data_IF_797391439141
#
_entry.id   IF_797391439141
#
_cell.length_a   1.000
_cell.length_b   1.000
_cell.length_c   1.000
_cell.angle_alpha   90.00
_cell.angle_beta   90.00
_cell.angle_gamma   90.00
#
_symmetry.space_group_name_H-M   'P 1'
#
loop_
_entity.id
_entity.type
_entity.pdbx_description
1 polymer ?
#
# COMPACT_ATOMS: atom_id res chain seq x y z
N UNK A 1 17.01 -8.06 5.45
CA UNK A 1 15.64 -9.17 5.94
C UNK A 1 14.56 -7.79 6.40
N UNK A 2 13.84 -7.51 5.29
CA UNK A 2 12.60 -6.90 5.61
C UNK A 2 11.53 -7.72 6.98
N UNK A 3 11.48 -6.79 7.96
CA UNK A 3 10.77 -7.79 9.12
C UNK A 3 9.42 -8.34 8.94
N UNK A 4 8.52 -9.21 9.34
CA UNK A 4 7.14 -9.96 9.03
C UNK A 4 6.51 -9.19 8.51
N UNK A 5 6.32 -7.85 9.11
CA UNK A 5 5.34 -6.93 8.82
C UNK A 5 5.31 -6.81 7.23
N UNK A 6 6.80 -7.32 6.28
CA UNK A 6 6.47 -7.42 5.09
C UNK A 6 5.66 -8.00 4.19
N UNK A 7 4.67 -9.09 4.79
CA UNK A 7 3.75 -9.98 4.09
C UNK A 7 2.53 -9.06 4.46
N UNK A 8 1.89 -9.07 5.03
CA UNK A 8 0.98 -7.99 5.10
C UNK A 8 1.00 -6.77 4.19
N UNK A 9 2.28 -6.04 4.46
CA UNK A 9 2.43 -4.85 4.17
C UNK A 9 2.85 -5.07 2.38
N UNK A 10 3.05 -6.04 1.65
CA UNK A 10 3.29 -6.65 0.54
C UNK A 10 2.60 -6.89 -0.19
N UNK A 11 1.30 -7.92 0.52
CA UNK A 11 -0.22 -8.10 0.02
C UNK A 11 -0.55 -6.68 -0.31
N UNK A 12 -0.78 -5.82 0.69
CA UNK A 12 -1.37 -4.26 0.20
C UNK A 12 -0.70 -3.45 -0.33
N UNK A 13 0.66 -3.91 -0.58
CA UNK A 13 1.58 -2.88 -1.52
C UNK A 13 0.84 -3.41 -2.79
N UNK A 14 0.90 -4.69 -3.33
CA UNK A 14 0.21 -5.10 -4.57
C UNK A 14 -1.03 -4.89 -4.92
N UNK A 15 -1.68 -4.98 -3.92
CA UNK A 15 -3.10 -4.24 -4.48
C UNK A 15 -3.47 -2.94 -4.71
N UNK A 16 -2.74 -2.14 -3.54
CA UNK A 16 -2.59 -0.55 -4.45
C UNK A 16 -1.92 -0.24 -5.65
N UNK A 17 -1.29 -1.12 -6.13
CA UNK A 17 -0.78 -1.27 -7.53
C UNK A 17 -1.27 -2.01 -8.71
N UNK A 18 -2.57 -2.36 -8.08
CA UNK A 18 -3.40 -3.00 -8.99
C UNK A 18 -4.57 -2.46 -9.10
N UNK A 19 -5.06 -2.06 -7.99
CA UNK A 19 -6.37 -1.18 -7.93
C UNK A 19 -6.52 0.00 -7.47
N UNK A 20 -7.41 0.90 -8.43
CA UNK A 20 -7.35 2.56 -7.44
C UNK A 20 -8.04 2.58 -6.62
N UNK A 21 -7.59 2.67 -5.14
CA UNK A 21 -7.95 2.68 -3.90
C UNK A 21 -8.08 4.08 -3.56
N UNK A 22 -9.46 4.16 -2.74
CA UNK A 22 -9.70 5.92 -2.13
C UNK A 22 -9.52 4.92 -0.72
N UNK A 23 -9.26 5.78 0.48
CA UNK A 23 -9.10 6.12 1.86
C UNK A 23 -9.79 6.96 2.29
N UNK A 24 -10.75 6.69 2.90
CA UNK A 24 -11.80 7.65 3.83
C UNK A 24 -11.15 8.32 5.08
N UNK A 25 -11.13 9.47 5.82
CA UNK A 25 -10.09 10.11 6.56
C UNK A 25 -10.92 9.81 8.43
N UNK A 26 -12.35 8.93 7.89
CA UNK A 26 -13.19 8.71 9.44
C UNK A 26 -12.29 7.39 9.43
N UNK A 27 -12.76 7.24 10.94
CA UNK A 27 -11.81 6.58 12.09
C UNK A 27 -12.61 5.26 12.02
N UNK A 28 -13.63 4.68 11.60
CA UNK A 28 -14.34 3.41 12.21
C UNK A 28 -14.25 2.28 11.32
N UNK A 29 -13.64 2.72 9.94
CA UNK A 29 -13.16 1.56 9.42
C UNK A 29 -12.29 2.42 8.18
N UNK A 30 -11.01 1.71 7.49
CA UNK A 30 -10.88 1.73 6.21
C UNK A 30 -11.90 1.30 5.39
N UNK A 31 -12.37 1.72 4.54
CA UNK A 31 -13.94 1.42 4.06
C UNK A 31 -13.62 0.47 2.85
N UNK A 32 -12.25 0.08 2.52
CA UNK A 32 -11.80 -1.29 1.75
C UNK A 32 -11.08 -2.58 2.34
N UNK A 33 -11.38 -2.56 3.24
CA UNK A 33 -11.29 -3.79 4.19
C UNK A 33 -9.57 -4.04 4.42
N UNK A 34 -8.64 -3.52 4.57
CA UNK A 34 -7.60 -3.58 5.05
C UNK A 34 -6.79 -2.88 6.11
N UNK A 35 -5.46 -3.43 6.81
CA UNK A 35 -5.19 -2.88 8.24
C UNK A 35 -4.42 -1.65 7.65
N UNK A 36 -4.70 -0.67 8.77
CA UNK A 36 -4.82 0.87 9.03
C UNK A 36 -3.12 0.84 9.37
N UNK A 37 -2.53 0.38 10.12
CA UNK A 37 -1.06 -0.54 10.94
C UNK A 37 -0.33 -0.61 9.44
N UNK A 38 -1.15 -1.37 8.44
CA UNK A 38 0.29 -1.76 7.22
C UNK A 38 -0.23 -0.59 6.48
N UNK A 39 -0.94 -0.05 6.05
CA UNK A 39 -0.42 1.55 5.59
C UNK A 39 0.07 2.70 6.04
N UNK A 40 -0.28 2.96 7.38
CA UNK A 40 0.75 3.31 7.98
C UNK A 40 2.12 3.57 7.77
N UNK A 41 2.47 2.01 7.77
CA UNK A 41 3.73 1.96 8.03
C UNK A 41 4.28 1.87 5.97
N UNK A 42 3.41 1.77 5.17
CA UNK A 42 3.63 1.84 3.69
C UNK A 42 3.98 3.35 3.22
N UNK A 43 3.58 4.20 4.16
CA UNK A 43 3.18 5.50 4.14
C UNK A 43 4.56 5.93 4.62
N UNK A 44 5.26 5.74 6.02
CA UNK A 44 5.94 5.90 6.87
C UNK A 44 7.53 5.25 6.02
N UNK A 45 7.45 4.39 4.98
CA UNK A 45 8.66 3.63 4.29
C UNK A 45 8.40 4.59 3.17
N UNK A 46 7.60 5.51 2.69
CA UNK A 46 7.33 6.11 1.59
C UNK A 46 7.11 5.23 0.71
N UNK A 47 6.84 4.04 0.42
CA UNK A 47 5.92 3.27 -0.48
C UNK A 47 4.79 3.46 -1.38
N UNK A 48 4.04 4.35 -1.04
CA UNK A 48 3.10 4.79 -1.00
C UNK A 48 3.01 6.35 -0.75
N UNK A 49 1.91 7.29 -1.52
CA UNK A 49 1.74 8.67 -0.82
C UNK A 49 0.17 8.34 -1.11
N UNK A 50 -0.66 9.53 -0.07
CA UNK A 50 -2.05 10.03 0.02
C UNK A 50 -1.97 11.06 -0.91
N UNK A 51 -3.00 10.85 -1.69
CA UNK A 51 -3.26 12.25 -2.73
C UNK A 51 -4.36 12.96 -2.17
N UNK A 52 -4.61 14.56 -2.96
CA UNK A 52 -6.13 15.27 -2.16
C UNK A 52 -7.31 14.53 -2.04
N UNK A 53 -7.55 14.78 -0.67
CA UNK A 53 -9.43 14.54 -1.01
C UNK A 53 -9.87 14.90 -2.07
N UNK A 54 -10.96 13.80 -2.64
CA UNK A 54 -11.85 14.64 -3.80
C UNK A 54 -13.47 14.69 -3.37
N UNK A 55 -13.74 15.68 -3.65
CA UNK A 55 -15.59 15.29 -3.00
C UNK A 55 -15.85 14.37 -3.14
N UNK A 56 -16.49 13.37 -2.41
CA UNK A 56 -17.51 12.50 -2.69
C UNK A 56 -16.80 11.25 -3.09
N UNK A 57 -15.02 11.53 -2.47
CA UNK A 57 -14.30 10.06 -2.77
C UNK A 57 -13.41 10.29 -1.73
N UNK A 58 -12.67 9.39 -1.39
CA UNK A 58 -11.63 8.92 0.10
C UNK A 58 -10.53 9.61 -1.04
N UNK A 59 -9.39 9.85 -0.22
CA UNK A 59 -7.83 10.25 -0.98
C UNK A 59 -7.39 8.96 -1.71
N UNK A 60 -6.94 9.10 -2.93
CA UNK A 60 -6.73 8.35 -3.77
C UNK A 60 -4.99 8.02 -3.25
N UNK A 61 -5.22 6.30 -2.89
CA UNK A 61 -3.50 6.15 -2.58
C UNK A 61 -2.83 5.57 -4.19
N UNK A 62 -1.58 6.34 -3.68
CA UNK A 62 -0.70 5.89 -5.73
C UNK A 62 0.49 5.41 -5.22
N UNK A 63 1.00 4.26 -5.32
CA UNK A 63 2.19 3.36 -5.43
C UNK A 63 3.38 4.33 -6.11
N UNK A 64 4.31 4.57 -5.10
CA UNK A 64 5.71 5.66 -5.20
C UNK A 64 6.57 4.39 -6.35
N UNK A 65 7.64 5.20 -7.05
CA UNK A 65 9.04 4.56 -7.56
C UNK A 65 9.43 3.24 -6.53
N UNK A 66 9.40 3.58 -5.48
CA UNK A 66 10.37 3.38 -4.58
C UNK A 66 9.66 1.44 -4.27
N UNK A 67 8.13 1.76 -4.02
CA UNK A 67 7.04 1.06 -3.76
C UNK A 67 6.82 -0.17 -4.93
N UNK A 68 7.10 0.07 -6.36
CA UNK A 68 7.38 -0.44 -7.22
C UNK A 68 8.31 -1.59 -7.56
N UNK A 69 10.04 -0.65 -7.20
CA UNK A 69 11.07 -1.49 -7.27
C UNK A 69 11.11 -2.60 -6.32
N UNK A 70 10.49 -2.13 -4.98
CA UNK A 70 10.34 -3.08 -4.08
C UNK A 70 9.17 -4.43 -4.32
N UNK A 71 7.79 -4.47 -5.47
CA UNK A 71 7.29 -5.33 -5.76
C UNK A 71 8.51 -5.89 -6.91
N UNK A 72 8.92 -5.53 -8.02
CA UNK A 72 9.61 -6.14 -8.68
C UNK A 72 10.90 -6.86 -8.45
N UNK A 73 11.53 -6.97 -6.87
CA UNK A 73 12.87 -7.25 -6.54
C UNK A 73 11.94 -9.00 -5.85
N UNK A 74 10.93 -8.72 -5.66
CA UNK A 74 10.66 -9.76 -4.69
C UNK A 74 9.66 -10.26 -5.53
N UNK A 75 9.51 -9.93 -6.74
CA UNK A 75 8.77 -11.27 -7.89
C UNK A 75 9.84 -11.66 -9.09
N UNK A 76 11.17 -11.49 -8.61
CA UNK A 76 12.30 -11.91 -8.91
C UNK A 76 12.58 -13.05 -8.16
N UNK A 77 12.80 -13.13 -6.76
CA UNK A 77 13.09 -13.49 -5.53
C UNK A 77 12.13 -15.05 -5.35
N UNK A 78 11.04 -14.86 -6.18
CA UNK A 78 9.72 -15.67 -5.95
C UNK A 78 10.35 -17.02 -7.01
N UNK A 79 10.54 -16.54 -8.53
CA UNK A 79 10.98 -17.38 -9.71
C UNK A 79 12.56 -18.22 -9.91
N UNK A 80 13.10 -17.76 -7.79
CA UNK A 80 14.67 -18.78 -8.66
C UNK A 80 14.29 -20.00 -7.30
N UNK A 81 13.03 -19.97 -6.65
CA UNK A 81 13.40 -21.08 -5.72
C UNK A 81 12.62 -22.51 -5.80
#
# INVERSE_FOLDING_TARGET
>A
MLPKTARSGRKLLRRFAAEAIDIYPTPTRPGNGFSRVDLDRLLDDQFVTVGEHARGLGRRVRVTELGHAVLTAHSEAADHG
#
